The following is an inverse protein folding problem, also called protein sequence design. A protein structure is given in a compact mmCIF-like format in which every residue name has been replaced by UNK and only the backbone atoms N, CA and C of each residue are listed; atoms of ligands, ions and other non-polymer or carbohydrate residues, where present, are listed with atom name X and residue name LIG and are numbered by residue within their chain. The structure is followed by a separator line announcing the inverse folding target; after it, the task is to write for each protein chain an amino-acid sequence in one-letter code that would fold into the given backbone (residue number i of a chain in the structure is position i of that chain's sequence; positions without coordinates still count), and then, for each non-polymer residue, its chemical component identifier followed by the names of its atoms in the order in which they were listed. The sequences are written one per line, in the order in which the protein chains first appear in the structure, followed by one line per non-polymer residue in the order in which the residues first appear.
data_IF_434563541302
#
_entry.id   IF_434563541302
#
_cell.length_a   1.000
_cell.length_b   1.000
_cell.length_c   1.000
_cell.angle_alpha   90.00
_cell.angle_beta   90.00
_cell.angle_gamma   90.00
#
_symmetry.space_group_name_H-M   'P 1'
#
loop_
_entity.id
_entity.type
_entity.pdbx_description
1 polymer ?
#
# COMPACT_ATOMS: atom_id res chain seq x y z
N UNK A 1 -0.64 2.27 -23.90
CA UNK A 1 0.34 2.57 -22.78
C UNK A 1 0.65 1.47 -22.05
N UNK A 2 0.97 0.16 -21.65
CA UNK A 2 1.42 -0.16 -20.35
C UNK A 2 2.66 0.39 -19.71
N UNK A 3 2.92 1.49 -18.95
CA UNK A 3 4.08 1.67 -18.51
C UNK A 3 4.84 1.10 -17.49
N UNK A 4 5.74 0.52 -17.87
CA UNK A 4 6.58 -0.49 -17.17
C UNK A 4 6.45 0.26 -15.49
N UNK A 5 6.59 -0.66 -14.58
CA UNK A 5 5.97 -0.61 -13.41
C UNK A 5 6.89 0.17 -12.77
N UNK A 6 7.20 1.55 -11.87
CA UNK A 6 8.11 2.64 -11.49
C UNK A 6 8.42 1.63 -10.29
N UNK A 7 9.16 0.85 -9.81
CA UNK A 7 9.04 -0.06 -8.95
C UNK A 7 10.07 0.62 -7.98
N UNK A 8 10.59 1.76 -8.32
CA UNK A 8 11.67 2.68 -7.22
C UNK A 8 10.43 3.64 -6.47
N UNK A 9 9.72 4.13 -7.09
CA UNK A 9 8.54 5.23 -6.58
C UNK A 9 7.85 4.19 -5.99
N UNK A 10 7.47 2.90 -6.16
CA UNK A 10 6.47 2.13 -5.51
C UNK A 10 7.13 1.95 -4.01
N UNK A 11 8.35 1.62 -3.96
CA UNK A 11 9.40 0.95 -3.00
C UNK A 11 9.33 2.56 -1.58
N UNK A 12 9.15 4.12 -2.75
CA UNK A 12 9.04 4.69 -1.53
C UNK A 12 7.45 5.17 -0.85
N UNK A 13 6.79 4.92 -1.64
CA UNK A 13 5.41 5.04 -1.36
C UNK A 13 4.64 4.03 -0.43
N UNK A 14 5.04 2.58 -0.65
CA UNK A 14 5.39 1.47 0.43
C UNK A 14 6.02 1.91 1.68
N UNK A 15 7.41 2.34 1.80
CA UNK A 15 8.03 2.78 2.88
C UNK A 15 6.85 3.83 3.91
N UNK A 16 6.55 4.70 3.00
CA UNK A 16 5.48 5.63 3.60
C UNK A 16 4.38 5.10 4.13
N UNK A 17 3.90 4.49 3.53
CA UNK A 17 2.63 3.64 4.38
C UNK A 17 3.03 2.26 5.48
N UNK A 18 3.87 1.88 5.51
CA UNK A 18 4.48 0.96 6.41
C UNK A 18 4.82 2.18 7.96
N UNK A 19 5.29 3.13 7.28
CA UNK A 19 5.63 4.03 8.39
C UNK A 19 3.95 4.98 9.05
N UNK A 20 3.32 4.76 8.51
CA UNK A 20 1.75 4.95 8.94
C UNK A 20 1.25 4.18 9.69
N UNK A 21 1.03 2.92 9.26
CA UNK A 21 0.47 1.79 9.31
C UNK A 21 1.10 1.30 10.99
N UNK A 22 2.41 1.96 11.14
CA UNK A 22 3.29 1.58 12.73
C UNK A 22 2.65 2.64 13.65
N UNK A 23 2.60 3.63 13.10
CA UNK A 23 1.89 4.67 13.69
C UNK A 23 0.96 4.29 14.06
N UNK A 24 -0.27 4.00 13.28
CA UNK A 24 -1.56 3.94 14.11
C UNK A 24 -1.09 2.43 15.02
N UNK A 25 -0.59 1.31 14.63
CA UNK A 25 -0.47 0.42 15.52
C UNK A 25 0.14 0.91 17.27
N UNK A 26 0.58 2.27 17.44
CA UNK A 26 0.99 2.53 18.51
C UNK A 26 0.03 3.51 19.19
N UNK A 27 -0.97 3.79 18.43
CA UNK A 27 -1.88 4.93 18.83
C UNK A 27 -2.90 3.40 20.15
N UNK A 28 -2.48 4.04 21.09
CA UNK A 28 -3.57 3.30 22.17
C UNK A 28 -4.73 4.19 22.85
N UNK A 29 -4.52 5.23 22.53
CA UNK A 29 -5.77 6.35 23.39
C UNK A 29 -6.53 7.55 22.14
N UNK A 30 -5.71 7.73 21.30
CA UNK A 30 -6.30 8.87 20.69
C UNK A 30 -7.60 8.37 19.43
N UNK A 31 -7.75 9.32 19.35
CA UNK A 31 -8.93 9.28 17.40
C UNK A 31 -7.88 9.32 16.50
N UNK A 32 -8.21 7.91 15.95
CA UNK A 32 -7.32 7.44 15.07
C UNK A 32 -7.98 7.42 13.52
N UNK A 33 -8.85 8.41 12.93
CA UNK A 33 -10.06 8.17 11.95
C UNK A 33 -9.10 9.16 10.62
N UNK A 34 -8.67 9.94 11.20
CA UNK A 34 -8.08 10.56 10.39
C UNK A 34 -6.75 9.69 9.39
N UNK A 35 -6.07 9.21 10.58
CA UNK A 35 -4.66 8.04 10.07
C UNK A 35 -4.91 7.08 9.24
N UNK A 36 -6.52 6.51 9.89
CA UNK A 36 -7.01 5.15 9.40
C UNK A 36 -7.69 5.74 7.82
N UNK A 37 -7.94 7.02 7.62
CA UNK A 37 -8.50 7.39 6.16
C UNK A 37 -7.54 7.77 5.66
N UNK A 38 -6.10 8.19 6.00
CA UNK A 38 -4.98 8.48 5.35
C UNK A 38 -4.45 6.88 4.46
N UNK A 39 -4.38 6.04 5.66
CA UNK A 39 -4.32 4.44 5.55
C UNK A 39 -4.64 4.45 4.00
N UNK A 40 -6.38 4.28 4.19
CA UNK A 40 -6.95 3.60 3.17
C UNK A 40 -7.03 4.60 1.76
N UNK A 41 -6.58 5.99 1.72
CA UNK A 41 -6.40 6.68 0.60
C UNK A 41 -4.96 6.39 -0.01
N UNK A 42 -4.13 6.59 0.84
CA UNK A 42 -2.65 5.69 0.22
C UNK A 42 -2.93 4.49 -0.28
N UNK A 43 -3.41 3.42 0.15
CA UNK A 43 -3.63 2.01 -0.75
C UNK A 43 -4.10 2.01 -1.83
N UNK A 44 -5.17 2.63 -1.78
CA UNK A 44 -6.25 3.25 -3.39
C UNK A 44 -5.32 3.96 -4.05
N UNK A 45 -4.13 4.91 -3.87
CA UNK A 45 -4.05 6.08 -4.44
C UNK A 45 -2.79 4.62 -5.57
N UNK A 46 -2.01 3.68 -4.48
CA UNK A 46 -0.77 3.34 -4.24
C UNK A 46 -1.64 1.49 -5.79
N UNK A 47 -2.74 1.10 -5.85
CA UNK A 47 -3.28 0.58 -6.53
C UNK A 47 -3.54 0.94 -7.86
N UNK A 48 -4.13 2.25 -7.69
CA UNK A 48 -4.36 3.04 -9.12
C UNK A 48 -3.00 3.93 -9.94
N UNK A 49 -2.19 4.25 -9.42
CA UNK A 49 -0.91 5.06 -10.02
C UNK A 49 -0.44 3.78 -10.38
N UNK A 50 -0.02 2.62 -9.28
CA UNK A 50 0.83 1.90 -10.17
C UNK A 50 0.18 0.31 -10.83
N UNK A 51 -0.97 0.04 -11.31
CA UNK A 51 -1.41 -0.52 -11.80
C UNK A 51 -1.21 -1.68 -11.01
N UNK A 52 -1.64 -2.31 -9.61
CA UNK A 52 -1.14 -3.46 -8.99
C UNK A 52 -2.20 -4.18 -9.24
N UNK A 53 -3.39 -3.73 -9.79
CA UNK A 53 -4.39 -4.80 -10.08
C UNK A 53 -3.73 -5.80 -11.19
N UNK A 54 -3.12 -5.14 -11.79
CA UNK A 54 -2.65 -6.01 -12.96
C UNK A 54 -1.04 -7.07 -12.93
N UNK A 55 -0.69 -7.18 -11.82
CA UNK A 55 0.69 -7.54 -11.02
C UNK A 55 0.18 -8.68 -9.94
N UNK A 56 -1.36 -8.40 -9.67
CA UNK A 56 -2.08 -9.32 -8.09
C UNK A 56 -3.15 -8.96 -7.96
N UNK A 57 -3.82 -10.15 -8.62
CA UNK A 57 -5.15 -10.42 -8.95
C UNK A 57 -6.18 -9.81 -7.42
N UNK A 58 -5.50 -9.86 -6.15
CA UNK A 58 -6.32 -10.12 -4.98
C UNK A 58 -5.99 -8.85 -4.29
N UNK A 59 -4.96 -7.94 -4.58
CA UNK A 59 -4.91 -6.83 -4.19
C UNK A 59 -5.45 -6.11 -3.87
N UNK A 60 -6.68 -6.35 -4.77
CA UNK A 60 -8.25 -5.28 -4.50
C UNK A 60 -8.88 -5.53 -3.41
N UNK A 61 -9.10 -7.25 -3.10
CA UNK A 61 -9.70 -7.76 -1.63
C UNK A 61 -8.74 -6.90 -0.25
N UNK A 62 -7.65 -7.10 -0.51
CA UNK A 62 -6.74 -6.60 0.38
C UNK A 62 -6.81 -5.61 0.70
N UNK A 63 -7.58 -4.61 0.03
CA UNK A 63 -7.09 -3.21 0.57
C UNK A 63 -7.90 -2.95 2.07
N UNK A 64 -8.54 -3.84 2.57
CA UNK A 64 -9.32 -4.07 4.34
C UNK A 64 -7.91 -4.06 5.48
N UNK A 65 -6.79 -5.15 5.01
CA UNK A 65 -6.31 -5.61 5.65
C UNK A 65 -4.76 -4.87 5.21
N UNK A 66 -4.44 -4.04 6.14
CA UNK A 66 -3.16 -2.93 5.69
C UNK A 66 -1.71 -4.14 5.40
N UNK A 67 -1.50 -5.08 6.53
CA UNK A 67 -0.81 -5.65 6.91
C UNK A 67 -0.47 -6.72 5.70
N UNK A 68 -1.92 -7.61 5.18
CA UNK A 68 -1.23 -8.39 3.77
C UNK A 68 -1.28 -7.49 2.55
N UNK A 69 -2.19 -6.25 2.16
CA UNK A 69 -1.89 -5.54 1.29
C UNK A 69 -0.26 -5.14 1.66
N UNK A 70 0.82 -4.52 2.08
CA UNK A 70 2.02 -4.21 2.54
C UNK A 70 2.57 -5.19 1.91
N UNK A 71 2.56 -6.65 2.50
CA UNK A 71 3.03 -8.11 1.90
C UNK A 71 3.02 -8.10 0.58
N UNK A 72 1.72 -8.51 -0.19
CA UNK A 72 1.39 -8.02 -1.86
C UNK A 72 2.22 -7.30 -2.34
N UNK A 73 2.45 -6.01 -2.42
CA UNK A 73 2.98 -4.93 -2.65
C UNK A 73 4.48 -5.20 -2.62
N UNK A 74 5.05 -5.87 -1.63
CA UNK A 74 6.68 -6.40 -1.17
C UNK A 74 6.76 -7.21 -2.57
N UNK A 75 6.09 -8.42 -2.36
CA UNK A 75 6.20 -9.60 -3.66
C UNK A 75 5.88 -8.79 -4.96
N UNK A 76 5.06 -8.08 -5.46
CA UNK A 76 5.08 -7.39 -6.90
C UNK A 76 6.50 -6.69 -6.91
N UNK A 77 6.77 -5.95 -5.81
CA UNK A 77 8.39 -5.39 -5.90
C UNK A 77 9.34 -6.16 -6.12
N UNK A 78 9.29 -7.42 -5.27
CA UNK A 78 10.46 -8.29 -5.62
C UNK A 78 10.38 -8.95 -7.30
N UNK A 79 8.90 -9.42 -7.70
CA UNK A 79 8.52 -9.78 -8.54
C UNK A 79 9.65 -9.00 -10.29
N UNK A 80 9.38 -7.74 -9.75
CA UNK A 80 9.49 -6.85 -10.93
C UNK A 80 10.72 -5.38 -10.53
N UNK A 81 11.81 -6.68 -9.47
CA UNK A 81 13.16 -5.66 -9.22
C UNK A 81 14.57 -6.29 -10.28
#
# INVERSE_FOLDING_TARGET
MTGKLNVQKLKETLKYLESKHRELKREDQNDTRSLESMIKYLKKDMVDQYNLADHHDEIKKEIKNTDAFIENVKSIIEINS
#
